data_IF_402162770443
#
_entry.id   IF_402162770443
#
_cell.length_a   1.000
_cell.length_b   1.000
_cell.length_c   1.000
_cell.angle_alpha   90.00
_cell.angle_beta   90.00
_cell.angle_gamma   90.00
#
_symmetry.space_group_name_H-M   'P 1'
#
loop_
_entity.id
_entity.type
_entity.pdbx_description
1 polymer ?
#
# COMPACT_ATOMS: atom_id res chain seq x y z
N UNK A 1 10.21 -2.68 0.34
CA UNK A 1 10.22 -3.33 -0.44
C UNK A 1 9.21 -3.38 -1.69
N UNK A 2 7.89 -3.49 -1.21
CA UNK A 2 7.00 -3.40 -2.43
C UNK A 2 7.50 -2.45 -3.67
N UNK A 3 7.53 -1.53 -3.43
CA UNK A 3 8.00 -0.43 -4.47
C UNK A 3 9.04 -1.08 -5.38
N UNK A 4 10.27 -1.02 -4.58
CA UNK A 4 11.20 -1.89 -5.21
C UNK A 4 10.73 -3.22 -6.32
N UNK A 5 10.01 -4.08 -5.76
CA UNK A 5 9.35 -5.26 -6.61
C UNK A 5 8.32 -4.38 -7.52
N UNK A 6 7.77 -3.26 -7.59
CA UNK A 6 6.91 -2.79 -8.53
C UNK A 6 7.90 -1.91 -9.84
N UNK A 7 8.93 -2.13 -9.14
CA UNK A 7 9.87 -0.58 -9.97
C UNK A 7 10.62 -2.40 -11.40
N UNK A 8 10.88 -3.28 -10.94
CA UNK A 8 11.07 -4.50 -11.47
C UNK A 8 10.06 -5.06 -12.32
N UNK A 9 8.58 -4.41 -12.13
CA UNK A 9 7.73 -4.60 -13.56
C UNK A 9 8.09 -3.83 -14.94
N UNK A 10 8.89 -2.69 -14.56
CA UNK A 10 9.47 -2.05 -15.99
C UNK A 10 10.66 -2.77 -16.75
N UNK A 11 11.37 -4.20 -15.82
CA UNK A 11 12.41 -4.32 -16.83
C UNK A 11 11.86 -5.94 -16.91
N UNK A 12 10.78 -6.86 -16.77
CA UNK A 12 10.61 -7.38 -16.80
C UNK A 12 9.33 -7.47 -17.81
N UNK A 13 9.63 -8.26 -18.97
CA UNK A 13 8.70 -9.44 -20.16
C UNK A 13 7.61 -9.83 -19.41
N UNK A 14 5.93 -9.36 -20.05
CA UNK A 14 4.98 -9.70 -19.45
C UNK A 14 4.57 -11.35 -19.13
N UNK A 15 5.65 -11.89 -19.96
CA UNK A 15 5.54 -13.62 -20.33
C UNK A 15 5.71 -14.43 -19.03
N UNK A 16 6.43 -13.76 -18.24
CA UNK A 16 7.11 -14.11 -16.91
C UNK A 16 6.36 -14.37 -15.71
N UNK A 17 4.82 -14.49 -16.12
CA UNK A 17 3.86 -14.63 -14.82
C UNK A 17 4.46 -15.13 -13.53
N UNK A 18 5.27 -16.40 -13.99
CA UNK A 18 5.61 -17.12 -12.12
C UNK A 18 6.51 -16.41 -11.47
N UNK A 19 7.34 -15.75 -12.22
CA UNK A 19 8.99 -14.92 -11.53
C UNK A 19 8.03 -13.60 -10.51
N UNK A 20 7.23 -12.93 -12.04
CA UNK A 20 6.42 -11.69 -11.44
C UNK A 20 5.49 -12.00 -9.72
N UNK A 21 5.17 -13.39 -10.00
CA UNK A 21 4.31 -13.74 -8.22
C UNK A 21 5.19 -14.17 -7.07
N UNK A 22 6.22 -15.26 -7.94
CA UNK A 22 7.67 -15.58 -7.13
C UNK A 22 8.05 -13.93 -6.27
N UNK A 23 8.57 -12.84 -7.04
CA UNK A 23 9.15 -11.78 -6.55
C UNK A 23 8.13 -11.13 -5.68
N UNK A 24 6.55 -11.16 -6.08
CA UNK A 24 5.90 -10.26 -5.26
C UNK A 24 5.54 -11.01 -3.87
N UNK A 25 5.93 -12.00 -3.95
CA UNK A 25 5.38 -13.06 -2.44
C UNK A 25 6.83 -13.32 -1.70
N UNK A 26 8.21 -12.70 -2.10
CA UNK A 26 9.24 -12.32 -1.51
C UNK A 26 9.28 -10.91 -0.91
N UNK A 27 8.30 -10.04 -1.78
CA UNK A 27 8.92 -8.85 -1.30
C UNK A 27 7.60 -8.60 -0.24
N UNK A 28 6.62 -9.20 -0.36
CA UNK A 28 5.32 -9.34 0.60
C UNK A 28 5.92 -9.76 2.15
N UNK A 29 6.39 -11.04 2.44
CA UNK A 29 6.80 -11.70 3.27
C UNK A 29 7.79 -10.76 4.27
N UNK A 30 8.42 -9.76 3.88
CA UNK A 30 9.63 -8.71 4.43
C UNK A 30 9.00 -8.05 4.79
N UNK A 31 7.59 -7.43 4.69
CA UNK A 31 6.66 -6.50 5.08
C UNK A 31 5.83 -6.86 5.96
N UNK A 32 5.46 -7.98 6.98
CA UNK A 32 4.99 -8.41 7.80
C UNK A 32 5.19 -8.03 9.00
N UNK A 33 6.58 -8.38 9.28
CA UNK A 33 7.36 -8.09 10.76
C UNK A 33 7.08 -6.83 11.15
N UNK A 34 7.09 -5.32 9.90
CA UNK A 34 7.46 -4.51 10.12
C UNK A 34 5.93 -3.67 10.29
N UNK A 35 4.79 -4.27 9.93
CA UNK A 35 3.17 -3.98 10.33
C UNK A 35 3.32 -4.49 11.88
N UNK A 36 3.89 -5.55 12.67
CA UNK A 36 3.63 -5.34 14.14
C UNK A 36 4.84 -5.21 14.86
N UNK A 37 5.42 -4.33 14.27
CA UNK A 37 6.56 -3.92 15.46
C UNK A 37 6.28 -2.47 15.34
N UNK A 38 5.17 -1.79 14.10
CA UNK A 38 5.21 -0.74 14.45
C UNK A 38 3.20 -0.79 15.24
N UNK A 39 2.83 -1.35 15.64
CA UNK A 39 2.01 -1.69 16.42
C UNK A 39 2.18 -1.98 17.88
N UNK A 40 3.26 -2.43 18.19
CA UNK A 40 3.89 -2.90 19.22
C UNK A 40 4.55 -1.39 19.96
N UNK A 41 5.46 -0.72 18.99
CA UNK A 41 6.21 0.78 18.97
C UNK A 41 5.04 2.21 19.59
N UNK A 42 3.97 1.80 19.12
CA UNK A 42 2.80 2.54 19.45
C UNK A 42 2.36 2.62 20.95
N UNK A 43 2.38 0.76 21.34
CA UNK A 43 2.20 0.66 22.19
C UNK A 43 2.71 1.26 23.83
N UNK A 44 4.19 0.94 23.09
CA UNK A 44 5.06 1.11 24.24
C UNK A 44 5.40 3.07 24.57
N UNK A 45 5.13 3.67 23.14
CA UNK A 45 5.06 5.05 23.54
C UNK A 45 3.65 5.24 24.14
N UNK A 46 2.62 5.05 23.83
CA UNK A 46 1.36 4.87 24.88
C UNK A 46 1.36 5.06 26.39
N UNK A 47 2.60 3.64 26.49
CA UNK A 47 2.77 3.06 27.80
C UNK A 47 3.65 4.15 28.61
N UNK A 48 4.60 4.54 28.16
CA UNK A 48 5.34 5.44 28.53
C UNK A 48 5.16 6.97 28.60
N UNK A 49 3.98 7.68 27.68
CA UNK A 49 3.10 8.43 27.82
C UNK A 49 2.09 8.49 29.46
N UNK A 50 1.46 6.92 29.53
CA UNK A 50 1.00 7.26 31.06
C UNK A 50 1.68 6.84 31.94
N UNK A 51 3.38 6.31 31.90
CA UNK A 51 4.19 6.28 33.20
C UNK A 51 4.51 8.00 33.49
N UNK A 52 4.44 8.88 32.56
CA UNK A 52 5.38 10.30 33.02
C UNK A 52 4.54 10.99 33.22
N UNK A 53 3.34 10.69 32.75
CA UNK A 53 2.04 12.19 32.70
C UNK A 53 0.93 11.55 33.45
N UNK A 54 1.09 10.12 34.57
CA UNK A 54 0.15 9.61 35.18
C UNK A 54 -1.23 9.87 34.60
N UNK A 55 -1.67 10.20 33.31
CA UNK A 55 -2.90 10.40 32.99
C UNK A 55 -3.04 9.50 31.65
N UNK A 56 -4.26 8.11 31.45
CA UNK A 56 -4.31 7.38 30.31
C UNK A 56 -4.81 7.77 29.47
N UNK A 57 -3.65 8.66 28.24
CA UNK A 57 -4.55 9.26 27.18
C UNK A 57 -4.15 8.31 25.92
N UNK A 58 -4.53 6.43 26.03
CA UNK A 58 -3.88 5.71 25.20
C UNK A 58 -4.17 6.00 23.93
N UNK A 59 -6.41 6.02 24.42
CA UNK A 59 -7.22 6.19 23.33
C UNK A 59 -6.85 7.12 22.19
N UNK A 60 -6.42 8.84 22.55
CA UNK A 60 -6.21 9.92 21.86
C UNK A 60 -5.09 9.44 20.80
N UNK A 61 -3.65 8.54 21.52
CA UNK A 61 -2.88 8.57 20.55
C UNK A 61 -3.32 8.06 19.36
N UNK A 62 -3.86 6.51 19.67
CA UNK A 62 -4.16 5.78 19.29
C UNK A 62 -4.83 6.12 17.99
N UNK A 63 -5.96 6.91 18.65
CA UNK A 63 -7.19 7.37 17.17
C UNK A 63 -6.10 7.88 16.55
N UNK A 64 -5.23 9.39 16.99
CA UNK A 64 -4.80 10.41 16.06
C UNK A 64 -3.81 9.82 14.86
N UNK A 65 -3.12 8.85 15.44
CA UNK A 65 -2.70 7.73 14.15
C UNK A 65 -3.27 7.47 13.58
N UNK A 66 -4.14 6.50 13.68
CA UNK A 66 -4.87 5.93 12.80
C UNK A 66 -5.58 6.87 11.83
N UNK A 67 -5.87 8.35 12.26
CA UNK A 67 -6.78 9.28 11.44
C UNK A 67 -5.38 10.26 10.57
N UNK A 68 -4.44 10.41 10.83
CA UNK A 68 -2.93 10.30 10.18
C UNK A 68 -2.90 9.43 8.85
N UNK A 69 -3.16 7.88 9.70
CA UNK A 69 -2.91 6.87 8.15
C UNK A 69 -4.00 6.80 7.05
N UNK A 70 -5.69 7.20 7.79
CA UNK A 70 -6.11 7.14 7.14
C UNK A 70 -6.40 8.31 5.31
N UNK A 71 -6.02 9.51 6.52
CA UNK A 71 -5.78 10.72 5.64
C UNK A 71 -4.72 10.49 4.51
N UNK A 72 -3.31 10.12 4.80
CA UNK A 72 -2.47 9.44 3.78
C UNK A 72 -3.01 8.52 2.77
N UNK A 73 -3.80 8.01 3.26
CA UNK A 73 -4.69 6.83 1.71
C UNK A 73 -5.58 7.62 1.20
N UNK A 74 -6.47 8.38 1.67
CA UNK A 74 -7.27 9.26 1.07
C UNK A 74 -6.53 10.07 0.01
N UNK A 75 -5.44 10.83 0.35
CA UNK A 75 -4.73 11.30 -0.88
C UNK A 75 -4.11 10.59 -1.73
N UNK A 76 -3.57 9.76 -0.96
CA UNK A 76 -3.04 8.73 -2.08
C UNK A 76 -3.88 8.32 -3.47
N UNK A 77 -5.62 8.11 -3.04
CA UNK A 77 -6.15 7.60 -3.63
C UNK A 77 -6.91 9.19 -4.18
N UNK A 78 -6.91 10.05 -4.22
CA UNK A 78 -7.23 11.32 -4.71
C UNK A 78 -6.03 11.69 -5.86
N UNK A 79 -4.83 11.30 -5.74
CA UNK A 79 -4.16 11.82 -6.78
C UNK A 79 -4.17 10.66 -7.50
N UNK A 80 -3.68 9.62 -7.47
CA UNK A 80 -4.46 8.54 -8.68
C UNK A 80 -5.46 8.66 -9.36
N UNK A 81 -6.19 9.18 -8.67
CA UNK A 81 -7.94 9.26 -9.21
C UNK A 81 -7.94 10.33 -10.19
N UNK A 82 -7.00 11.80 -9.81
CA UNK A 82 -6.55 12.73 -10.54
C UNK A 82 -5.55 12.49 -12.06
N UNK A 83 -4.76 11.86 -11.41
CA UNK A 83 -4.31 10.88 -12.60
C UNK A 83 -4.54 10.40 -13.36
N UNK A 84 -5.45 9.38 -13.08
CA UNK A 84 -6.93 8.23 -14.46
C UNK A 84 -7.30 9.50 -14.99
N UNK A 85 -7.72 10.32 -14.35
CA UNK A 85 -8.69 11.41 -14.76
C UNK A 85 -7.94 12.46 -16.15
N UNK A 86 -6.80 12.50 -15.56
CA UNK A 86 -6.23 13.27 -16.43
C UNK A 86 -5.36 12.65 -17.92
N UNK A 87 -5.59 11.64 -17.85
CA UNK A 87 -4.88 10.61 -19.17
C UNK A 87 -6.19 10.13 -20.06
N UNK A 88 -6.77 10.59 -20.17
CA UNK A 88 -8.11 9.89 -20.73
C UNK A 88 -8.91 9.05 -20.46
N UNK A 89 -8.86 8.32 -19.14
CA UNK A 89 -9.19 7.05 -18.46
C UNK A 89 -11.48 7.00 -19.07
N UNK A 90 -11.93 6.69 -19.80
CA UNK A 90 -13.49 6.45 -19.79
C UNK A 90 -14.18 5.70 -19.34
N UNK A 91 -14.86 5.52 -18.41
CA UNK A 91 -15.71 4.73 -17.40
C UNK A 91 -16.54 4.13 -18.52
N UNK A 92 -16.58 2.73 -18.42
CA UNK A 92 -18.15 1.82 -18.89
C UNK A 92 -17.35 2.12 -20.60
N UNK A 93 -16.14 1.78 -21.11
CA UNK A 93 -15.98 1.41 -22.20
C UNK A 93 -15.98 0.03 -22.79
N UNK A 94 -16.55 -0.45 -23.70
CA UNK A 94 -17.18 -1.92 -24.32
C UNK A 94 -15.56 -2.44 -24.28
N UNK A 95 -14.80 -3.15 -23.20
CA UNK A 95 -13.54 -3.75 -23.85
C UNK A 95 -13.88 -4.84 -25.22
N UNK A 96 -13.03 -4.45 -25.96
CA UNK A 96 -12.70 -5.35 -27.11
C UNK A 96 -12.10 -6.55 -27.23
N UNK A 97 -12.45 -7.72 -27.57
CA UNK A 97 -11.67 -8.81 -26.98
C UNK A 97 -10.21 -9.13 -27.67
N UNK A 98 -9.41 -7.67 -28.65
CA UNK A 98 -8.29 -7.53 -28.94
C UNK A 98 -7.56 -7.19 -27.61
N UNK A 99 -7.65 -6.86 -26.81
CA UNK A 99 -7.09 -6.13 -25.24
C UNK A 99 -6.48 -7.85 -24.60
N UNK A 100 -7.31 -8.98 -24.77
CA UNK A 100 -7.04 -10.08 -23.95
C UNK A 100 -5.54 -11.05 -24.65
N UNK A 101 -5.46 -10.47 -25.98
CA UNK A 101 -4.68 -11.36 -27.13
C UNK A 101 -3.40 -11.40 -27.04
N UNK A 102 -3.11 -9.80 -26.83
CA UNK A 102 -1.85 -8.71 -26.48
C UNK A 102 -0.87 -9.51 -25.78
N UNK A 103 -1.08 -10.19 -24.77
CA UNK A 103 -0.59 -10.74 -23.51
C UNK A 103 -0.07 -12.26 -24.10
N UNK A 104 -0.65 -12.43 -25.11
CA UNK A 104 -0.61 -14.53 -25.54
C UNK A 104 0.29 -14.34 -26.91
N UNK A 105 1.20 -13.78 -26.98
CA UNK A 105 1.76 -14.10 -28.27
C UNK A 105 3.41 -13.66 -27.81
#
# INVERSE_FOLDING_TARGET
MAIASTAAFYVFKPDQLLLIFGINLIGSFTGGPLSALLWAMYADTADYAEWKKGRRATGLIFSASIFSQKQGWAIGAAVALGLMSSVGFQANAVQTLNHSKACYN
#
